data_IF_117241913373
#
_entry.id   IF_117241913373
#
_cell.length_a   1.000
_cell.length_b   1.000
_cell.length_c   1.000
_cell.angle_alpha   90.00
_cell.angle_beta   90.00
_cell.angle_gamma   90.00
#
_symmetry.space_group_name_H-M   'P 1'
#
loop_
_entity.id
_entity.type
_entity.pdbx_description
1 polymer ?
#
# COMPACT_ATOMS: atom_id res chain seq x y z
N UNK A 1 3.25 0.24 -34.24
CA UNK A 1 2.61 1.50 -33.56
C UNK A 1 3.75 2.20 -32.83
N UNK A 2 3.60 3.64 -33.33
CA UNK A 2 4.61 4.59 -32.58
C UNK A 2 4.50 4.76 -31.08
N UNK A 3 4.81 4.01 -30.10
CA UNK A 3 4.62 4.22 -28.79
C UNK A 3 4.69 5.94 -28.00
N UNK A 4 5.44 6.69 -28.90
CA UNK A 4 5.57 7.49 -28.20
C UNK A 4 4.50 9.01 -28.91
N UNK A 5 3.29 8.59 -29.45
CA UNK A 5 2.73 9.03 -29.94
C UNK A 5 1.91 9.77 -28.70
N UNK A 6 1.37 10.89 -28.37
CA UNK A 6 0.27 11.24 -27.45
C UNK A 6 -0.75 10.63 -28.25
N UNK A 7 -1.93 9.94 -27.31
CA UNK A 7 -3.06 9.54 -27.87
C UNK A 7 -3.92 10.69 -27.98
N UNK A 8 -3.43 11.74 -26.86
CA UNK A 8 -4.63 12.65 -26.36
C UNK A 8 -3.67 14.12 -25.97
N UNK A 9 -3.26 14.66 -27.30
CA UNK A 9 -2.85 16.14 -27.35
C UNK A 9 -2.97 16.87 -26.81
N UNK A 10 -4.34 17.37 -26.71
CA UNK A 10 -5.32 18.49 -26.51
C UNK A 10 -5.57 18.26 -24.75
N UNK A 11 -5.67 17.02 -24.15
CA UNK A 11 -6.21 16.86 -23.02
C UNK A 11 -5.00 17.07 -22.14
N UNK A 12 -3.62 16.35 -22.76
CA UNK A 12 -2.20 16.17 -21.97
C UNK A 12 -1.82 18.18 -21.91
N UNK A 13 -2.19 18.46 -23.46
CA UNK A 13 -1.24 20.57 -22.79
C UNK A 13 -2.42 20.89 -22.01
N UNK A 14 -3.41 20.63 -21.85
CA UNK A 14 -4.79 20.99 -21.06
C UNK A 14 -3.98 20.93 -19.40
N UNK A 15 -3.86 19.86 -19.19
CA UNK A 15 -3.46 19.39 -17.71
C UNK A 15 -2.16 19.87 -17.75
N UNK A 16 -1.16 20.07 -18.58
CA UNK A 16 0.30 20.60 -17.97
C UNK A 16 0.09 22.34 -17.68
N UNK A 17 -1.14 22.76 -18.17
CA UNK A 17 -1.03 24.25 -18.59
C UNK A 17 -2.23 24.12 -16.71
N UNK A 18 -3.02 23.43 -16.74
CA UNK A 18 -3.46 23.35 -15.23
C UNK A 18 -2.39 22.79 -14.27
N UNK A 19 -1.58 22.31 -13.69
CA UNK A 19 -0.65 21.49 -13.30
C UNK A 19 0.28 23.26 -13.08
N UNK A 20 0.48 23.86 -13.86
CA UNK A 20 1.01 25.21 -13.32
C UNK A 20 0.40 26.52 -12.33
N UNK A 21 -1.11 26.03 -12.25
CA UNK A 21 -2.49 26.75 -11.46
C UNK A 21 -1.88 26.34 -10.07
N UNK A 22 -1.64 27.06 -9.51
CA UNK A 22 -0.93 26.51 -8.20
C UNK A 22 -2.56 26.44 -6.86
N UNK A 23 -3.54 27.46 -7.32
CA UNK A 23 -4.87 26.96 -6.73
C UNK A 23 -5.09 25.67 -7.02
N UNK A 24 -5.12 25.44 -8.42
CA UNK A 24 -5.66 24.06 -8.76
C UNK A 24 -4.84 22.95 -8.08
N UNK A 25 -3.60 22.99 -8.16
CA UNK A 25 -2.23 22.22 -7.47
C UNK A 25 -2.67 22.13 -5.85
N UNK A 26 -2.74 22.72 -5.70
CA UNK A 26 -3.43 22.75 -3.92
C UNK A 26 -4.50 22.00 -3.73
N UNK A 27 -5.54 22.32 -4.61
CA UNK A 27 -6.81 21.33 -4.59
C UNK A 27 -6.80 20.37 -4.63
N UNK A 28 -6.05 20.12 -5.93
CA UNK A 28 -5.36 18.36 -6.13
C UNK A 28 -4.62 17.81 -4.78
N UNK A 29 -3.65 18.13 -4.61
CA UNK A 29 -3.12 17.52 -3.40
C UNK A 29 -3.92 17.66 -2.00
N UNK A 30 -4.68 18.59 -2.00
CA UNK A 30 -5.47 18.58 -0.61
C UNK A 30 -6.38 17.53 -0.74
N UNK A 31 -6.57 16.80 -1.41
CA UNK A 31 -7.63 15.29 -1.98
C UNK A 31 -6.63 14.18 -1.78
N UNK A 32 -5.02 14.40 -2.11
CA UNK A 32 -4.77 13.08 -1.44
C UNK A 32 -4.13 13.10 -0.17
N UNK A 33 -4.40 14.20 0.38
CA UNK A 33 -3.53 14.24 1.57
C UNK A 33 -3.82 12.69 3.24
N UNK A 34 -5.32 12.79 2.76
CA UNK A 34 -5.82 11.56 4.00
C UNK A 34 -5.12 10.37 3.48
N UNK A 35 -4.24 10.00 4.53
CA UNK A 35 -3.49 8.58 4.86
C UNK A 35 -2.00 8.47 4.34
N UNK A 36 -1.78 9.85 4.17
CA UNK A 36 -0.51 9.67 2.98
C UNK A 36 0.67 9.73 4.02
N UNK A 37 0.63 9.94 5.35
CA UNK A 37 1.71 9.85 6.16
C UNK A 37 1.73 8.39 6.81
N UNK A 38 0.44 7.47 7.01
CA UNK A 38 0.87 6.15 7.38
C UNK A 38 0.68 5.23 6.31
N UNK A 39 0.97 5.54 4.78
CA UNK A 39 1.03 4.41 3.72
C UNK A 39 2.81 5.17 3.57
N UNK A 40 3.48 6.08 4.23
CA UNK A 40 4.85 5.99 3.88
C UNK A 40 5.86 4.34 4.19
N UNK A 41 4.96 4.41 5.54
CA UNK A 41 5.48 2.91 6.00
C UNK A 41 5.37 1.77 5.39
N UNK A 42 4.72 1.75 4.65
CA UNK A 42 4.35 0.47 3.49
C UNK A 42 4.98 0.49 2.58
N UNK A 43 5.75 -0.25 1.98
CA UNK A 43 6.40 -0.63 0.55
C UNK A 43 5.50 -0.62 -0.91
N UNK A 44 5.84 -1.09 -1.68
CA UNK A 44 5.31 -1.55 -3.23
C UNK A 44 4.24 -2.67 -2.93
N UNK A 45 3.07 -2.48 -2.29
CA UNK A 45 2.04 -4.13 -2.50
C UNK A 45 1.57 -4.00 -4.09
N UNK A 46 2.10 -2.95 -5.14
CA UNK A 46 0.54 -3.01 -5.93
C UNK A 46 -1.00 -2.75 -5.70
N UNK A 47 -1.76 -4.16 -6.43
CA UNK A 47 -3.25 -3.57 -6.81
C UNK A 47 -3.65 -3.67 -5.26
N UNK A 48 -2.90 -4.13 -3.76
CA UNK A 48 -3.33 -3.77 -2.36
C UNK A 48 -3.46 -2.47 -2.37
N UNK A 49 -2.17 -1.80 -2.66
CA UNK A 49 -2.14 -0.14 -2.06
C UNK A 49 -3.42 0.42 -1.98
N UNK A 50 -4.27 0.18 -3.01
CA UNK A 50 -5.71 1.19 -2.88
C UNK A 50 -6.37 0.98 -2.07
N UNK A 51 -6.54 -0.03 -1.14
CA UNK A 51 -7.19 -0.80 0.20
C UNK A 51 -6.45 -0.30 1.20
N UNK A 52 -5.05 -0.31 1.13
CA UNK A 52 -4.05 -0.09 1.88
C UNK A 52 -4.32 1.89 2.16
N UNK A 53 -4.58 2.40 1.34
CA UNK A 53 -4.46 3.56 1.56
C UNK A 53 -6.09 4.18 2.17
N UNK A 54 -6.97 3.16 1.60
CA UNK A 54 -8.46 3.35 2.31
C UNK A 54 -8.15 3.18 3.76
N UNK A 55 -7.71 2.06 4.41
CA UNK A 55 -7.71 1.89 5.95
C UNK A 55 -7.02 2.86 6.46
N UNK A 56 -5.78 3.24 5.85
CA UNK A 56 -4.74 4.68 6.16
C UNK A 56 -5.56 5.50 6.29
N UNK A 57 -6.74 6.09 5.34
CA UNK A 57 -6.99 7.12 5.17
C UNK A 57 -8.21 7.24 6.11
N UNK A 58 -8.66 6.30 6.44
CA UNK A 58 -10.15 6.06 7.76
C UNK A 58 -9.33 6.11 9.42
N UNK A 59 -8.50 5.52 8.99
CA UNK A 59 -7.58 6.12 10.44
C UNK A 59 -7.29 6.90 10.55
N UNK A 60 -6.51 7.59 9.33
CA UNK A 60 -6.20 9.23 9.77
C UNK A 60 -6.87 10.09 10.16
N UNK A 61 -8.13 10.02 9.29
CA UNK A 61 -9.67 10.67 9.60
C UNK A 61 -10.06 10.80 10.82
N UNK A 62 -10.26 9.41 12.15
CA UNK A 62 -10.52 9.28 13.17
C UNK A 62 -9.45 10.28 14.34
N UNK A 63 -8.28 9.62 13.91
CA UNK A 63 -6.79 10.28 14.90
C UNK A 63 -7.07 11.61 15.00
N UNK A 64 -7.45 12.28 13.46
CA UNK A 64 -7.63 13.77 13.23
C UNK A 64 -8.81 14.34 13.73
N UNK A 65 -9.46 13.79 13.81
CA UNK A 65 -11.36 13.87 14.62
C UNK A 65 -12.01 14.51 13.31
N UNK A 66 -11.36 14.07 12.28
CA UNK A 66 -12.37 14.67 10.95
C UNK A 66 -13.40 13.26 10.46
N UNK A 67 -14.87 13.68 10.18
CA UNK A 67 -15.50 12.90 9.82
C UNK A 67 -15.39 13.10 8.34
N UNK A 68 -15.50 10.99 8.00
CA UNK A 68 -16.01 10.80 6.97
C UNK A 68 -17.56 10.53 6.42
N UNK A 69 -18.34 10.43 7.59
CA UNK A 69 -19.85 10.08 7.34
C UNK A 69 -20.38 11.54 6.48
N UNK A 70 -21.28 10.43 5.56
CA UNK A 70 -21.94 10.30 4.43
C UNK A 70 -21.03 11.61 3.16
N UNK A 71 -19.44 11.67 3.53
CA UNK A 71 -18.81 11.99 2.66
C UNK A 71 -18.38 10.93 1.31
N UNK A 72 -18.42 11.09 -0.10
CA UNK A 72 -17.78 10.70 -1.46
C UNK A 72 -16.20 10.80 -1.35
N UNK A 73 -16.02 9.68 -1.54
CA UNK A 73 -14.28 9.42 -2.31
C UNK A 73 -13.99 8.58 -3.39
N UNK A 74 -13.14 8.90 -4.11
CA UNK A 74 -12.94 7.89 -5.64
C UNK A 74 -11.45 7.04 -5.11
N UNK A 75 -11.65 6.15 -5.41
CA UNK A 75 -10.61 5.06 -5.37
C UNK A 75 -9.75 5.00 -6.59
N UNK A 76 -8.57 5.35 -6.92
CA UNK A 76 -8.21 5.52 -8.24
C UNK A 76 -7.14 4.11 -8.28
N UNK A 77 -7.11 3.12 -8.43
CA UNK A 77 -6.12 1.80 -8.86
C UNK A 77 -5.81 2.20 -10.16
N UNK A 78 -4.43 2.11 -10.32
CA UNK A 78 -3.58 1.68 -11.60
C UNK A 78 -2.22 0.43 -11.38
N UNK A 79 -2.96 -0.15 -12.49
CA UNK A 79 -1.66 -1.60 -12.70
C UNK A 79 -0.82 -1.23 -13.74
N UNK A 80 0.34 -1.98 -13.47
CA UNK A 80 1.35 -1.93 -14.31
C UNK A 80 1.08 -2.60 -15.87
N UNK A 81 -0.29 -3.11 -16.04
CA UNK A 81 -0.70 -4.02 -17.26
C UNK A 81 -1.47 -3.03 -18.56
N UNK A 82 -1.40 -1.56 -17.86
CA UNK A 82 -1.95 -0.76 -18.49
C UNK A 82 -3.20 -0.31 -18.41
N UNK A 83 -4.04 -1.16 -17.19
CA UNK A 83 -5.33 -0.67 -16.86
C UNK A 83 -5.39 0.01 -15.50
N UNK A 84 -6.59 0.55 -15.55
CA UNK A 84 -6.85 1.87 -14.48
C UNK A 84 -8.01 1.46 -14.31
N UNK A 85 -8.83 1.44 -13.02
CA UNK A 85 -10.22 1.32 -12.65
C UNK A 85 -10.12 2.63 -11.71
N UNK A 86 -11.05 2.98 -11.49
CA UNK A 86 -11.90 4.23 -10.75
C UNK A 86 -12.75 3.60 -10.17
N UNK A 87 -13.36 3.74 -8.31
CA UNK A 87 -14.14 2.70 -8.33
C UNK A 87 -14.66 4.45 -7.00
N UNK A 88 -16.04 4.27 -7.59
CA UNK A 88 -16.32 5.44 -6.72
C UNK A 88 -17.13 4.82 -5.06
N UNK A 89 -16.95 5.35 -4.36
CA UNK A 89 -17.43 4.94 -2.62
C UNK A 89 -18.15 6.04 -1.96
N UNK A 90 -19.11 5.64 -1.20
CA UNK A 90 -19.75 6.66 -0.29
C UNK A 90 -19.42 5.95 1.06
N UNK A 91 -19.04 6.99 2.13
CA UNK A 91 -19.35 6.56 3.60
C UNK A 91 -20.43 6.78 4.28
N UNK A 92 -20.83 5.25 4.89
CA UNK A 92 -21.88 5.85 5.53
C UNK A 92 -21.43 6.10 6.69
N UNK A 93 -23.20 6.73 7.19
CA UNK A 93 -22.95 7.84 8.47
C UNK A 93 -22.55 7.05 9.86
N UNK A 94 -22.15 6.52 10.34
CA UNK A 94 -21.16 5.48 11.09
C UNK A 94 -20.30 5.00 10.75
N UNK A 95 -19.32 5.48 10.00
CA UNK A 95 -18.25 4.24 9.23
C UNK A 95 -16.99 4.84 10.43
N UNK A 96 -17.00 5.66 10.67
CA UNK A 96 -15.82 6.29 11.55
C UNK A 96 -16.61 5.72 13.59
N UNK A 97 -17.10 5.38 13.76
CA UNK A 97 -18.01 5.00 15.13
C UNK A 97 -17.36 3.62 15.56
N UNK A 98 -17.23 2.85 14.66
CA UNK A 98 -16.80 2.12 14.82
C UNK A 98 -14.75 1.25 14.91
N UNK A 99 -14.05 2.25 15.65
CA UNK A 99 -12.86 2.66 15.71
C UNK A 99 -11.60 1.29 15.48
N UNK A 100 -12.49 0.46 16.18
CA UNK A 100 -12.08 -0.96 16.55
C UNK A 100 -11.97 -2.27 14.97
N UNK A 101 -12.49 -1.58 13.82
CA UNK A 101 -12.19 -2.35 12.65
C UNK A 101 -10.88 -2.21 11.35
N UNK A 102 -10.58 -1.13 11.53
CA UNK A 102 -9.81 -0.01 10.48
C UNK A 102 -8.43 0.07 11.86
N UNK A 103 -7.18 -0.83 12.02
CA UNK A 103 -6.42 -0.61 12.25
C UNK A 103 -4.58 -1.48 11.89
N UNK A 104 -4.97 -0.11 11.01
CA UNK A 104 -3.63 0.11 10.00
C UNK A 104 -2.30 0.05 10.51
N UNK A 105 -1.71 1.14 11.61
CA UNK A 105 -1.00 0.75 12.26
C UNK A 105 -0.94 0.19 12.88
N UNK A 106 -1.76 -0.78 13.52
CA UNK A 106 -1.65 -1.85 14.09
C UNK A 106 -0.69 -2.91 13.56
N UNK A 107 -0.93 -3.17 12.07
CA UNK A 107 -0.87 -4.03 11.30
C UNK A 107 1.07 -3.56 11.34
N UNK A 108 1.89 -2.78 12.14
CA UNK A 108 3.09 -2.25 12.09
C UNK A 108 4.02 -2.37 12.90
N UNK A 109 3.15 -2.33 14.78
CA UNK A 109 3.46 -2.68 15.65
C UNK A 109 4.35 -3.44 15.44
N UNK A 110 4.84 -4.20 15.06
CA UNK A 110 5.48 -5.69 15.27
C UNK A 110 6.83 -5.76 14.49
N UNK A 111 6.61 -4.93 13.41
CA UNK A 111 7.67 -4.55 12.45
C UNK A 111 9.02 -4.06 12.90
N UNK A 112 10.14 -4.66 12.69
CA UNK A 112 11.33 -4.34 13.53
C UNK A 112 12.34 -3.29 12.34
N UNK A 113 13.27 -2.46 12.54
CA UNK A 113 13.63 -1.78 11.84
C UNK A 113 15.02 -2.14 11.34
N UNK A 114 15.33 -2.73 10.30
CA UNK A 114 16.62 -3.54 9.70
C UNK A 114 17.90 -1.86 9.74
N UNK A 115 19.03 -2.64 9.83
CA UNK A 115 19.85 -1.31 9.81
C UNK A 115 20.58 -1.60 8.24
N UNK A 116 21.42 -1.04 7.95
CA UNK A 116 21.81 -1.11 6.00
C UNK A 116 22.00 -2.47 6.19
N UNK A 117 23.29 -2.87 7.31
CA UNK A 117 24.35 -4.13 6.84
C UNK A 117 22.85 -5.59 6.99
N UNK A 118 22.20 -5.83 7.67
CA UNK A 118 21.15 -6.60 7.92
C UNK A 118 20.35 -6.24 6.55
N UNK A 119 19.69 -5.53 6.15
CA UNK A 119 18.72 -5.45 4.93
C UNK A 119 20.06 -5.95 3.81
N UNK A 120 21.58 -5.54 3.60
CA UNK A 120 21.81 -6.06 2.81
C UNK A 120 22.49 -7.98 2.54
N UNK A 121 22.68 -7.88 4.16
CA UNK A 121 22.52 -9.63 4.56
C UNK A 121 20.89 -10.23 4.12
N UNK A 122 19.97 -9.91 4.10
CA UNK A 122 18.65 -10.76 3.56
C UNK A 122 18.77 -10.16 2.05
N UNK A 123 18.87 -9.17 1.27
CA UNK A 123 18.88 -8.84 0.12
C UNK A 123 19.77 -9.97 -0.66
N UNK A 124 20.79 -10.35 0.08
CA UNK A 124 22.01 -11.72 -0.54
C UNK A 124 21.50 -13.15 -0.27
N UNK A 125 20.50 -13.01 0.32
CA UNK A 125 20.18 -14.40 0.76
C UNK A 125 21.06 -15.24 1.83
N UNK A 126 21.66 -14.06 2.95
CA UNK A 126 21.99 -14.54 4.08
C UNK A 126 20.93 -14.58 4.98
N UNK A 127 21.26 -15.36 6.09
CA UNK A 127 20.02 -15.49 7.47
C UNK A 127 20.55 -14.31 8.47
N UNK A 128 19.64 -13.60 8.43
CA UNK A 128 19.81 -12.94 9.96
C UNK A 128 20.18 -13.69 11.41
N UNK A 129 20.83 -13.86 11.75
CA UNK A 129 20.57 -14.74 13.32
C UNK A 129 19.73 -14.43 14.46
N UNK A 130 19.35 -13.10 14.24
CA UNK A 130 18.42 -12.32 15.07
C UNK A 130 17.68 -10.55 14.37
N UNK A 131 16.54 -10.97 14.56
CA UNK A 131 15.84 -9.56 14.08
C UNK A 131 14.93 -9.15 15.10
N UNK A 132 15.37 -9.61 16.47
CA UNK A 132 14.90 -9.45 17.89
C UNK A 132 13.82 -9.68 17.95
N UNK A 133 12.38 -10.24 17.05
CA UNK A 133 11.36 -10.62 17.71
C UNK A 133 10.72 -12.25 16.52
N UNK A 134 10.61 -13.05 17.50
CA UNK A 134 9.54 -13.96 17.20
C UNK A 134 8.07 -13.97 17.21
N UNK A 135 7.28 -14.08 16.00
CA UNK A 135 6.37 -13.66 16.04
C UNK A 135 5.38 -14.81 16.86
N UNK A 136 5.08 -14.88 18.18
CA UNK A 136 4.08 -16.02 18.81
C UNK A 136 2.77 -16.70 18.31
N UNK A 137 2.47 -15.81 17.39
CA UNK A 137 0.62 -16.03 16.39
C UNK A 137 0.76 -15.86 15.27
N UNK A 138 0.39 -16.40 14.33
CA UNK A 138 -0.12 -15.89 12.86
C UNK A 138 0.99 -16.49 11.79
N UNK A 139 0.57 -16.13 11.10
CA UNK A 139 1.66 -16.97 9.44
C UNK A 139 3.01 -16.24 9.39
N UNK A 140 3.56 -17.59 9.21
CA UNK A 140 4.88 -17.34 9.29
C UNK A 140 5.40 -18.14 7.63
N UNK A 141 6.86 -17.72 7.29
CA UNK A 141 7.18 -18.66 6.52
C UNK A 141 8.06 -19.72 6.84
N UNK A 142 7.66 -20.79 6.80
CA UNK A 142 7.75 -22.33 7.28
C UNK A 142 9.15 -22.70 6.48
N UNK A 143 9.41 -22.59 5.41
CA UNK A 143 10.16 -22.89 4.13
C UNK A 143 10.32 -22.34 2.89
N UNK A 144 11.23 -22.29 2.39
CA UNK A 144 11.54 -21.59 0.67
C UNK A 144 11.94 -22.63 0.05
N UNK A 145 10.89 -23.04 -1.28
CA UNK A 145 11.43 -24.44 -1.78
C UNK A 145 12.45 -23.98 -2.56
N UNK A 146 13.70 -25.32 -2.75
CA UNK A 146 14.63 -24.70 -3.59
C UNK A 146 14.56 -26.27 -4.45
N UNK A 147 15.37 -26.36 -5.21
CA UNK A 147 15.78 -26.83 -6.37
C UNK A 147 16.22 -28.48 -6.27
N UNK A 148 16.95 -28.71 -4.74
CA UNK A 148 17.36 -29.79 -4.19
C UNK A 148 15.77 -30.68 -3.61
N UNK A 149 15.53 -29.61 -2.77
CA UNK A 149 14.12 -30.45 -1.79
C UNK A 149 12.97 -30.47 -2.25
N UNK A 150 12.47 -29.58 -2.97
CA UNK A 150 11.21 -29.77 -4.21
C UNK A 150 11.09 -29.96 -5.62
N UNK A 151 10.29 -30.39 -6.14
CA UNK A 151 10.53 -30.19 -7.51
C UNK A 151 10.53 -28.67 -8.27
N UNK A 152 11.16 -28.35 -9.48
CA UNK A 152 12.09 -27.53 -9.60
C UNK A 152 10.87 -26.34 -9.77
N UNK A 153 9.23 -26.68 -10.03
CA UNK A 153 8.52 -25.71 -10.30
C UNK A 153 8.29 -25.29 -8.74
N UNK A 154 8.69 -25.25 -8.02
CA UNK A 154 8.68 -25.21 -6.20
C UNK A 154 9.61 -24.20 -5.94
N UNK A 155 10.56 -23.90 -6.93
CA UNK A 155 11.95 -23.44 -6.42
C UNK A 155 11.81 -22.06 -6.14
N UNK A 156 11.63 -21.36 -5.29
CA UNK A 156 11.61 -19.87 -4.69
C UNK A 156 9.89 -19.61 -4.34
N UNK A 157 9.53 -20.48 -4.28
CA UNK A 157 7.97 -20.40 -3.61
C UNK A 157 7.81 -20.77 -1.86
N UNK A 158 7.34 -19.94 -1.17
CA UNK A 158 7.10 -19.42 -0.11
C UNK A 158 6.06 -20.34 0.23
N UNK A 159 6.71 -21.68 1.62
CA UNK A 159 5.46 -22.47 2.16
C UNK A 159 4.78 -21.34 3.57
N UNK A 160 3.73 -21.49 3.76
CA UNK A 160 3.63 -20.61 4.98
C UNK A 160 2.65 -21.60 5.80
N UNK A 161 3.37 -21.54 7.56
CA UNK A 161 2.49 -22.16 8.48
C UNK A 161 2.03 -21.22 9.60
N UNK A 162 0.64 -21.61 10.40
CA UNK A 162 0.07 -20.69 10.97
C UNK A 162 0.53 -21.54 12.75
N UNK A 163 1.05 -20.28 13.58
CA UNK A 163 1.41 -20.23 14.61
C UNK A 163 0.58 -20.23 15.59
N UNK A 164 -0.12 -21.17 16.48
CA UNK A 164 -1.08 -20.70 17.17
C UNK A 164 -0.67 -20.08 18.60
#
# INVERSE_FOLDING_TARGET
>A
TDINKDLFPKTSKALKALNKIKPFKDKVLSKLKLGNELTKELGNIYSGSIFAWLAAGIEDSIKNGKTLNGQEALLIGYGSGDAAEVIPISFTQNCCENESNVKYSEAFSESVDLDHNQYIKLRTNKVLDDVGRRKSKGFIISKVGTKETTDFQDAGIEFYEYLN
#
